data_IF_656491026480
#
_entry.id   IF_656491026480
#
_cell.length_a   1.000
_cell.length_b   1.000
_cell.length_c   1.000
_cell.angle_alpha   90.00
_cell.angle_beta   90.00
_cell.angle_gamma   90.00
#
_symmetry.space_group_name_H-M   'P 1'
#
loop_
_entity.id
_entity.type
_entity.pdbx_description
1 polymer ?
#
# COMPACT_ATOMS: atom_id res chain seq x y z
N UNK A 1 46.86 15.66 -29.76
CA UNK A 1 46.43 14.98 -29.38
C UNK A 1 45.87 13.78 -30.68
N UNK A 2 46.92 12.96 -31.27
CA UNK A 2 47.38 12.42 -32.51
C UNK A 2 45.64 10.90 -32.36
N UNK A 3 44.94 11.13 -32.84
CA UNK A 3 43.61 10.13 -33.03
C UNK A 3 44.68 8.51 -32.89
N UNK A 4 45.70 8.16 -33.84
CA UNK A 4 46.39 7.29 -33.63
C UNK A 4 46.96 6.86 -32.49
N UNK A 5 47.20 7.58 -31.65
CA UNK A 5 47.58 7.13 -30.25
C UNK A 5 47.01 6.24 -29.54
N UNK A 6 45.63 6.77 -29.65
CA UNK A 6 44.66 6.41 -28.37
C UNK A 6 44.10 5.28 -28.92
N UNK A 7 43.65 4.55 -30.65
CA UNK A 7 43.97 3.42 -31.42
C UNK A 7 45.06 2.14 -30.89
N UNK A 8 45.90 2.81 -31.04
CA UNK A 8 47.28 1.86 -30.16
C UNK A 8 47.22 1.92 -28.96
N UNK A 9 47.13 2.80 -28.20
CA UNK A 9 47.06 2.51 -26.63
C UNK A 9 45.51 1.15 -26.36
N UNK A 10 44.65 1.25 -26.73
CA UNK A 10 43.48 0.83 -27.07
C UNK A 10 43.49 -0.90 -27.43
N UNK A 11 44.70 -0.89 -28.32
CA UNK A 11 44.92 -2.33 -29.06
C UNK A 11 46.08 -2.61 -28.28
N UNK A 12 46.94 -2.21 -27.37
CA UNK A 12 47.30 -2.83 -26.50
C UNK A 12 46.94 -3.09 -25.28
N UNK A 13 46.07 -2.13 -24.89
CA UNK A 13 44.71 -2.89 -23.86
C UNK A 13 44.21 -3.96 -23.23
N UNK A 14 43.87 -3.92 -24.84
CA UNK A 14 42.71 -5.37 -24.76
C UNK A 14 43.67 -6.66 -25.12
N UNK A 15 44.98 -6.56 -25.87
CA UNK A 15 46.17 -7.61 -26.09
C UNK A 15 46.11 -8.35 -24.25
N UNK A 16 46.53 -7.15 -23.51
CA UNK A 16 46.85 -7.31 -22.00
C UNK A 16 45.95 -8.33 -21.39
N UNK A 17 44.41 -7.57 -21.69
CA UNK A 17 43.18 -8.19 -20.80
C UNK A 17 43.24 -9.93 -21.07
N UNK A 18 43.52 -9.83 -22.76
CA UNK A 18 43.38 -11.09 -23.38
C UNK A 18 44.49 -12.07 -22.73
N UNK A 19 45.75 -11.48 -22.51
CA UNK A 19 46.55 -12.08 -21.60
C UNK A 19 46.44 -12.97 -20.32
N UNK A 20 45.68 -11.92 -19.72
CA UNK A 20 44.97 -11.95 -18.46
C UNK A 20 43.79 -12.84 -18.25
N UNK A 21 43.86 -13.89 -18.78
CA UNK A 21 41.70 -13.90 -18.61
C UNK A 21 40.87 -14.14 -17.17
N UNK A 22 42.11 -14.82 -16.48
CA UNK A 22 41.21 -15.27 -15.44
C UNK A 22 41.19 -13.89 -14.11
N UNK A 23 41.96 -13.20 -14.21
CA UNK A 23 42.60 -12.07 -13.44
C UNK A 23 41.20 -10.96 -14.26
N UNK A 24 41.16 -10.25 -15.26
CA UNK A 24 40.38 -9.73 -16.08
C UNK A 24 39.07 -9.90 -15.53
N UNK A 25 38.91 -11.30 -15.81
CA UNK A 25 37.12 -11.63 -15.86
C UNK A 25 36.46 -11.83 -14.10
N UNK A 26 37.65 -11.64 -13.46
CA UNK A 26 37.55 -12.05 -11.77
C UNK A 26 36.94 -10.62 -10.92
N UNK A 27 37.70 -9.38 -12.00
CA UNK A 27 37.33 -8.09 -11.74
C UNK A 27 36.44 -6.98 -12.38
N UNK A 28 35.89 -8.07 -13.47
CA UNK A 28 34.58 -7.78 -14.10
C UNK A 28 33.58 -8.01 -12.94
N UNK A 29 34.03 -9.61 -13.05
CA UNK A 29 32.83 -10.12 -12.24
C UNK A 29 32.36 -9.51 -10.62
N UNK A 30 33.65 -8.92 -9.67
CA UNK A 30 33.25 -8.31 -8.90
C UNK A 30 32.28 -6.52 -8.99
N UNK A 31 33.12 -6.09 -10.21
CA UNK A 31 32.10 -4.68 -10.83
C UNK A 31 31.21 -5.08 -10.42
N UNK A 32 30.50 -6.28 -11.22
CA UNK A 32 28.78 -6.65 -11.70
C UNK A 32 27.98 -7.18 -10.61
N UNK A 33 28.45 -7.65 -9.78
CA UNK A 33 28.04 -8.29 -8.49
C UNK A 33 27.65 -7.02 -7.37
N UNK A 34 28.73 -6.40 -7.54
CA UNK A 34 29.00 -5.20 -6.30
C UNK A 34 27.92 -3.58 -7.19
N UNK A 35 27.68 -3.98 -8.30
CA UNK A 35 26.85 -2.52 -8.60
C UNK A 35 25.07 -3.26 -8.47
N UNK A 36 25.61 -4.24 -9.00
CA UNK A 36 24.05 -5.01 -9.27
C UNK A 36 23.37 -5.31 -7.65
N UNK A 37 24.15 -5.80 -6.33
CA UNK A 37 24.00 -5.51 -5.18
C UNK A 37 23.31 -4.26 -4.92
N UNK A 38 23.78 -3.16 -5.40
CA UNK A 38 23.52 -1.83 -4.72
C UNK A 38 22.37 -1.06 -5.47
N UNK A 39 22.62 -1.63 -7.28
CA UNK A 39 20.99 -1.54 -7.79
C UNK A 39 19.97 -1.79 -6.83
N UNK A 40 20.12 -3.30 -6.72
CA UNK A 40 19.03 -4.11 -6.03
C UNK A 40 18.68 -3.84 -4.69
N UNK A 41 19.44 -3.43 -4.25
CA UNK A 41 19.01 -2.79 -2.59
C UNK A 41 18.51 -1.43 -3.19
N UNK A 42 19.16 -0.41 -3.51
CA UNK A 42 18.44 0.88 -3.48
C UNK A 42 16.37 0.83 -4.73
N UNK A 43 16.54 -0.51 -5.61
CA UNK A 43 15.23 -0.42 -6.09
C UNK A 43 14.15 -1.44 -5.21
N UNK A 44 14.68 -2.18 -4.32
CA UNK A 44 13.87 -2.33 -3.21
C UNK A 44 13.29 -0.94 -2.06
N UNK A 45 14.23 -0.61 -1.90
CA UNK A 45 14.07 0.51 -0.74
C UNK A 45 13.27 1.66 -0.93
N UNK A 46 12.98 2.09 -2.72
CA UNK A 46 12.44 2.70 -3.57
C UNK A 46 10.98 2.57 -3.23
N UNK A 47 11.20 1.01 -3.73
CA UNK A 47 9.95 0.23 -4.14
C UNK A 47 8.94 0.14 -2.71
N UNK A 48 9.68 -0.16 -1.54
CA UNK A 48 8.95 0.16 -0.39
C UNK A 48 8.69 1.26 0.24
N UNK A 49 9.69 2.15 0.23
CA UNK A 49 9.32 3.81 0.44
C UNK A 49 7.76 4.30 -0.07
N UNK A 50 7.50 4.25 -1.91
CA UNK A 50 6.50 3.82 -2.32
C UNK A 50 5.69 3.06 -2.44
N UNK A 51 5.64 2.00 -1.38
CA UNK A 51 4.15 1.66 -1.52
C UNK A 51 3.96 2.03 -0.07
N UNK A 52 4.44 2.10 0.88
CA UNK A 52 4.13 2.22 2.20
C UNK A 52 3.54 3.77 2.02
N UNK A 53 4.02 5.02 1.26
CA UNK A 53 3.91 6.00 1.21
C UNK A 53 2.38 6.12 0.38
N UNK A 54 1.71 5.25 -0.43
CA UNK A 54 0.85 4.84 -1.15
C UNK A 54 -0.07 4.19 -0.56
N UNK A 55 0.27 3.22 0.51
CA UNK A 55 -1.04 3.20 1.64
C UNK A 55 -1.17 4.13 2.43
N UNK A 56 -0.45 4.65 3.05
CA UNK A 56 -0.66 5.87 4.06
C UNK A 56 -1.44 6.60 3.04
N UNK A 57 -0.90 7.14 1.95
CA UNK A 57 -1.90 7.91 0.98
C UNK A 57 -3.45 7.45 0.94
N UNK A 58 -3.70 6.48 0.45
CA UNK A 58 -4.97 5.52 0.19
C UNK A 58 -5.86 5.61 1.72
N UNK A 59 -5.39 5.92 3.02
CA UNK A 59 -6.26 6.47 3.96
C UNK A 59 -6.26 7.95 3.80
N UNK A 60 -5.94 8.89 3.39
CA UNK A 60 -5.93 9.87 3.69
C UNK A 60 -4.34 10.83 4.16
N UNK A 61 -3.72 11.77 4.40
CA UNK A 61 -2.50 12.03 5.23
C UNK A 61 -3.75 12.62 6.47
N UNK A 62 -4.73 12.93 6.59
CA UNK A 62 -4.91 13.41 7.42
C UNK A 62 -6.39 12.42 8.62
N UNK A 63 -6.22 11.14 8.52
CA UNK A 63 -7.38 10.29 9.01
C UNK A 63 -7.00 9.26 9.74
N UNK A 64 -7.58 9.63 11.13
CA UNK A 64 -7.65 8.62 11.84
C UNK A 64 -8.74 7.48 12.33
N UNK A 65 -7.97 6.35 12.34
CA UNK A 65 -9.02 5.38 12.04
C UNK A 65 -8.86 4.51 13.87
N UNK A 66 -10.09 3.91 14.41
CA UNK A 66 -10.53 3.93 15.51
C UNK A 66 -11.19 2.82 15.39
N UNK A 67 -10.61 1.57 16.31
CA UNK A 67 -11.13 0.34 15.98
C UNK A 67 -10.90 -0.45 17.44
N UNK A 68 -12.00 -1.10 18.01
CA UNK A 68 -11.88 -1.71 19.24
C UNK A 68 -10.98 -2.35 19.69
N UNK A 69 -10.33 -3.34 18.95
CA UNK A 69 -8.74 -4.16 18.89
C UNK A 69 -8.11 -4.13 17.96
N UNK A 70 -7.21 -5.39 18.02
CA UNK A 70 -5.72 -5.11 17.08
C UNK A 70 -6.27 -5.29 15.49
N UNK A 71 -6.08 -4.61 14.65
CA UNK A 71 -5.54 -4.72 12.83
C UNK A 71 -5.29 -6.10 12.57
N UNK A 72 -4.73 -6.58 13.46
CA UNK A 72 -3.25 -7.68 13.06
C UNK A 72 -3.64 -8.48 14.16
N UNK A 73 -3.32 -9.34 13.63
CA UNK A 73 -3.78 -11.38 14.87
C UNK A 73 -5.51 -10.96 15.70
N UNK A 74 -4.98 -12.01 15.98
CA UNK A 74 -6.68 -12.53 17.06
C UNK A 74 -6.30 -11.61 18.11
N UNK A 75 -7.83 -11.42 18.16
CA UNK A 75 -7.88 -10.26 19.49
C UNK A 75 -7.64 -11.11 20.92
N UNK A 76 -6.84 -10.42 21.45
CA UNK A 76 -7.27 -10.94 22.87
C UNK A 76 -8.40 -10.42 24.08
N UNK A 77 -8.80 -11.79 24.41
CA UNK A 77 -9.92 -12.06 25.54
C UNK A 77 -10.21 -10.64 26.20
N UNK A 78 -9.52 -9.31 26.28
CA UNK A 78 -9.63 -8.36 26.84
C UNK A 78 -9.99 -7.48 25.96
N UNK A 79 -9.27 -7.17 24.64
CA UNK A 79 -10.12 -6.84 23.20
C UNK A 79 -11.87 -7.03 23.35
N UNK A 80 -11.84 -8.34 23.12
CA UNK A 80 -12.83 -8.68 22.94
C UNK A 80 -14.18 -8.19 23.58
N UNK A 81 -14.01 -7.76 25.27
CA UNK A 81 -14.93 -7.10 26.51
C UNK A 81 -14.71 -5.88 25.81
N UNK A 82 -13.72 -5.18 25.45
CA UNK A 82 -13.97 -4.12 25.02
C UNK A 82 -15.46 -3.43 24.31
N UNK A 83 -15.96 -2.42 25.03
CA UNK A 83 -17.06 -1.62 24.44
C UNK A 83 -17.62 -1.39 22.76
N UNK A 84 -17.96 -2.23 22.24
CA UNK A 84 -18.62 -1.88 20.57
C UNK A 84 -18.82 -0.40 20.71
N UNK A 85 -18.28 0.35 19.45
CA UNK A 85 -18.34 1.55 18.94
C UNK A 85 -19.34 1.50 18.36
N UNK A 86 -20.09 2.83 18.65
CA UNK A 86 -21.44 3.29 18.70
C UNK A 86 -21.55 4.25 17.45
N UNK A 87 -22.64 4.28 16.66
CA UNK A 87 -22.78 5.25 15.86
C UNK A 87 -22.93 6.73 16.55
N UNK A 88 -23.70 6.52 17.83
CA UNK A 88 -23.34 7.93 18.15
C UNK A 88 -22.73 8.20 19.03
N UNK A 89 -21.66 7.60 19.71
CA UNK A 89 -20.20 8.06 19.68
C UNK A 89 -19.42 8.61 18.55
N UNK A 90 -19.85 8.16 17.28
CA UNK A 90 -19.09 8.12 15.98
C UNK A 90 -19.67 9.68 15.98
N UNK A 91 -21.21 10.11 15.87
CA UNK A 91 -21.55 11.57 16.06
C UNK A 91 -21.27 12.51 16.87
N UNK A 92 -21.03 12.08 18.47
CA UNK A 92 -20.59 12.84 19.36
C UNK A 92 -19.24 13.65 19.23
N UNK A 93 -18.37 12.80 18.29
CA UNK A 93 -16.97 13.08 18.16
C UNK A 93 -17.05 14.39 17.21
N UNK A 94 -17.94 14.35 15.59
CA UNK A 94 -18.26 15.09 15.39
C UNK A 94 -18.66 16.90 16.05
N UNK A 95 -19.72 16.41 17.06
CA UNK A 95 -20.17 17.25 17.50
C UNK A 95 -19.03 18.23 18.61
N UNK A 96 -17.74 17.12 18.86
CA UNK A 96 -17.39 18.02 20.38
C UNK A 96 -15.90 18.32 19.67
N UNK A 97 -15.44 17.65 18.62
CA UNK A 97 -14.04 17.80 17.81
C UNK A 97 -14.82 19.14 16.56
N UNK A 98 -14.19 20.27 17.12
CA UNK A 98 -14.61 21.18 15.49
C UNK A 98 -13.09 21.54 14.24
N UNK A 99 -11.76 20.60 14.88
CA UNK A 99 -10.65 19.93 13.97
C UNK A 99 -11.75 18.99 12.91
N UNK A 100 -12.06 18.00 13.10
CA UNK A 100 -12.76 16.77 12.69
C UNK A 100 -13.78 17.12 11.52
N UNK A 101 -13.65 17.44 10.68
CA UNK A 101 -14.44 17.82 8.99
C UNK A 101 -15.69 16.74 8.76
N UNK A 102 -15.33 15.16 8.86
CA UNK A 102 -15.51 14.24 8.41
C UNK A 102 -15.21 13.09 9.43
N UNK A 103 -16.82 12.59 9.64
CA UNK A 103 -16.67 11.09 10.39
C UNK A 103 -17.40 9.67 9.52
N UNK A 104 -16.54 9.14 9.41
CA UNK A 104 -17.18 8.03 8.56
C UNK A 104 -17.44 6.50 9.37
N UNK A 105 -18.24 6.11 10.26
CA UNK A 105 -18.57 4.69 10.55
C UNK A 105 -18.39 3.80 9.54
N UNK A 106 -17.80 2.81 10.09
CA UNK A 106 -17.48 1.69 8.97
C UNK A 106 -17.34 0.42 9.82
N UNK A 107 -18.98 -0.48 9.21
CA UNK A 107 -19.17 -1.68 9.91
C UNK A 107 -18.51 -2.66 9.02
N UNK A 108 -17.85 -3.47 9.50
CA UNK A 108 -17.22 -4.95 9.16
C UNK A 108 -17.60 -6.34 9.88
N UNK A 109 -18.62 -6.71 9.25
CA UNK A 109 -19.33 -7.65 9.70
C UNK A 109 -18.49 -8.97 10.17
N UNK A 110 -17.63 -9.09 11.32
CA UNK A 110 -16.86 -10.07 11.72
C UNK A 110 -17.64 -11.51 12.16
N UNK A 111 -17.24 -12.22 10.96
CA UNK A 111 -17.66 -13.65 10.35
C UNK A 111 -18.76 -13.37 9.26
N UNK A 112 -18.21 -12.07 8.55
CA UNK A 112 -20.00 -11.76 7.78
C UNK A 112 -19.78 -12.79 6.30
N UNK A 113 -20.57 -12.11 5.59
CA UNK A 113 -21.14 -12.32 4.19
C UNK A 113 -19.72 -12.96 2.91
N UNK A 114 -19.29 -14.45 3.51
CA UNK A 114 -18.31 -14.88 2.45
C UNK A 114 -18.48 -15.44 1.44
N UNK A 115 -19.61 -15.07 0.83
CA UNK A 115 -20.22 -15.36 -0.23
C UNK A 115 -21.16 -15.09 -1.18
N UNK A 116 -21.28 -14.49 -2.33
CA UNK A 116 -22.55 -14.10 -2.85
C UNK A 116 -22.69 -14.74 -4.14
N UNK A 117 -23.70 -14.68 -4.80
CA UNK A 117 -24.40 -15.48 -5.47
C UNK A 117 -24.58 -14.38 -6.58
N UNK A 118 -23.99 -14.68 -8.03
CA UNK A 118 -24.54 -13.55 -9.28
C UNK A 118 -24.41 -14.56 -10.50
N UNK A 119 -25.79 -14.49 -11.44
CA UNK A 119 -26.29 -14.89 -12.55
C UNK A 119 -25.76 -16.60 -12.78
N UNK A 120 -26.08 -17.43 -11.40
CA UNK A 120 -25.67 -18.46 -11.40
C UNK A 120 -24.00 -19.02 -10.92
N UNK A 121 -22.96 -17.77 -10.63
CA UNK A 121 -21.87 -18.15 -10.50
C UNK A 121 -21.70 -18.06 -8.60
N UNK A 122 -21.34 -19.14 -7.86
CA UNK A 122 -21.09 -18.62 -6.77
C UNK A 122 -19.25 -17.52 -6.60
N UNK A 123 -19.30 -16.83 -5.82
CA UNK A 123 -18.06 -15.80 -5.83
C UNK A 123 -18.17 -15.91 -4.10
N UNK A 124 -16.49 -16.58 -3.40
CA UNK A 124 -16.06 -16.66 -2.56
C UNK A 124 -15.16 -15.80 -2.21
N UNK A 125 -14.90 -15.27 -0.92
CA UNK A 125 -14.19 -14.68 0.19
C UNK A 125 -14.52 -13.42 -0.06
N UNK A 126 -15.80 -12.02 -0.29
CA UNK A 126 -16.11 -11.44 -0.31
C UNK A 126 -16.18 -10.55 1.01
N UNK A 127 -15.30 -9.42 0.82
CA UNK A 127 -15.20 -8.52 1.94
C UNK A 127 -17.07 -7.25 1.60
N UNK A 128 -17.58 -7.70 2.40
CA UNK A 128 -19.00 -6.31 2.72
C UNK A 128 -18.82 -5.71 3.77
N UNK A 129 -18.71 -4.20 3.54
CA UNK A 129 -18.85 -3.24 5.08
C UNK A 129 -19.72 -2.43 4.34
N UNK A 130 -20.04 -2.13 5.83
CA UNK A 130 -21.50 -0.80 5.72
C UNK A 130 -20.89 0.12 6.13
N UNK A 131 -20.94 1.39 5.19
CA UNK A 131 -20.07 2.84 5.88
C UNK A 131 -21.46 3.85 5.18
N UNK A 132 -21.29 5.13 5.66
CA UNK A 132 -21.89 6.49 5.27
C UNK A 132 -21.24 6.92 4.13
N UNK A 133 -21.80 8.07 3.29
CA UNK A 133 -21.60 8.91 2.30
C UNK A 133 -19.84 9.53 2.57
N UNK A 134 -19.73 9.94 3.92
CA UNK A 134 -18.77 10.65 4.52
C UNK A 134 -17.45 10.11 3.86
N UNK A 135 -17.34 8.25 4.10
CA UNK A 135 -16.28 7.45 3.52
C UNK A 135 -15.38 7.61 2.22
N UNK A 136 -16.46 7.98 1.62
CA UNK A 136 -15.73 8.99 0.23
C UNK A 136 -14.43 9.93 0.25
N UNK A 137 -14.76 10.68 1.36
CA UNK A 137 -13.88 11.85 2.20
C UNK A 137 -12.61 11.26 2.52
N UNK A 138 -12.74 10.10 3.33
CA UNK A 138 -11.43 9.86 3.80
C UNK A 138 -10.47 9.40 2.67
N UNK A 139 -10.25 9.91 1.54
CA UNK A 139 -9.72 9.50 0.55
C UNK A 139 -9.65 8.02 -0.27
N UNK A 140 -11.00 7.93 -0.36
CA UNK A 140 -11.70 6.83 -1.24
C UNK A 140 -12.03 6.79 -2.65
N UNK A 141 -11.75 6.71 -3.56
CA UNK A 141 -11.60 6.74 -5.20
C UNK A 141 -12.85 5.73 -5.54
N UNK A 142 -13.90 6.48 -6.24
CA UNK A 142 -15.12 5.17 -6.97
C UNK A 142 -14.37 4.84 -8.02
N UNK A 143 -13.93 3.85 -8.75
CA UNK A 143 -13.82 3.33 -9.75
C UNK A 143 -14.73 3.08 -10.51
N UNK A 144 -16.03 2.89 -10.25
CA UNK A 144 -17.37 2.71 -11.02
C UNK A 144 -18.70 3.22 -10.30
N UNK A 145 -19.51 3.80 -11.30
CA UNK A 145 -20.26 4.38 -10.90
C UNK A 145 -20.47 5.71 -9.64
N UNK A 146 -21.20 6.06 -9.23
CA UNK A 146 -21.56 6.91 -7.79
C UNK A 146 -21.27 6.56 -6.40
N UNK A 147 -20.45 6.97 -5.75
CA UNK A 147 -20.59 6.60 -4.09
C UNK A 147 -22.21 7.20 -3.10
N UNK A 148 -22.70 6.54 -2.45
CA UNK A 148 -23.95 6.60 -1.65
C UNK A 148 -24.06 8.00 -1.27
N UNK A 149 -24.81 8.64 -1.27
CA UNK A 149 -26.08 10.14 -1.16
C UNK A 149 -26.98 10.26 0.29
N UNK A 150 -26.08 11.07 0.72
CA UNK A 150 -27.28 11.58 1.58
C UNK A 150 -28.53 10.94 2.34
N UNK A 151 -29.48 10.97 1.35
CA UNK A 151 -31.05 10.55 1.22
C UNK A 151 -30.91 8.79 1.41
N UNK A 152 -29.62 8.27 0.48
CA UNK A 152 -29.71 6.67 0.83
C UNK A 152 -29.10 6.21 2.44
N UNK A 153 -28.41 7.16 3.10
CA UNK A 153 -28.24 7.00 4.22
C UNK A 153 -29.09 7.19 5.45
N UNK A 154 -30.27 8.44 4.56
CA UNK A 154 -31.57 8.34 5.90
C UNK A 154 -32.83 7.54 5.42
N UNK A 155 -32.93 7.45 4.31
CA UNK A 155 -33.53 5.95 3.86
C UNK A 155 -32.94 4.74 4.06
N UNK A 156 -33.15 3.83 5.16
CA UNK A 156 -32.71 2.49 5.17
C UNK A 156 -33.36 1.46 4.24
N UNK A 157 -32.47 1.18 3.32
CA UNK A 157 -32.56 0.24 2.25
C UNK A 157 -32.15 -1.14 2.88
#
# INVERSE_FOLDING_TARGET
MKLGSVFSAIALALATVRAHKLRSFLTVLGVIIGTGAVIGVGSIVAGLDGAITNLLRSFGPNTIIVLRGSIVGNWTPEELRRRPLTLEEARGVLDRCPDVQYVSPYLFPLGGIHSARYQGNDVYQIQLGGTEESYAAGGTTMKKGRFLSDFENTHRM
#
